data_IF_503302423913
#
_entry.id   IF_503302423913
#
_cell.length_a   1.000
_cell.length_b   1.000
_cell.length_c   1.000
_cell.angle_alpha   90.00
_cell.angle_beta   90.00
_cell.angle_gamma   90.00
#
_symmetry.space_group_name_H-M   'P 1'
#
loop_
_entity.id
_entity.type
_entity.pdbx_description
1 polymer ?
#
# COMPACT_ATOMS: atom_id res chain seq x y z
N UNK A 1 12.13 9.29 -19.95
CA UNK A 1 12.13 8.18 -19.89
C UNK A 1 10.94 7.53 -18.78
N UNK A 2 10.10 6.44 -18.87
CA UNK A 2 8.70 5.76 -18.21
C UNK A 2 9.74 5.66 -17.08
N UNK A 3 8.99 6.03 -16.04
CA UNK A 3 9.63 5.68 -14.52
C UNK A 3 8.61 4.39 -14.45
N UNK A 4 9.24 3.28 -13.89
CA UNK A 4 9.45 1.98 -13.18
C UNK A 4 8.44 2.44 -12.30
N UNK A 5 7.01 1.54 -12.13
CA UNK A 5 5.86 1.40 -11.36
C UNK A 5 6.75 1.02 -10.03
N UNK A 6 5.82 1.51 -9.21
CA UNK A 6 6.21 0.53 -7.52
C UNK A 6 5.53 -0.46 -7.49
N UNK A 7 4.94 -0.92 -8.36
CA UNK A 7 3.88 -2.17 -8.29
C UNK A 7 5.12 -3.51 -8.96
N UNK A 8 5.89 -3.03 -9.50
CA UNK A 8 7.26 -4.25 -10.59
C UNK A 8 8.20 -3.97 -9.63
N UNK A 9 8.63 -3.05 -8.96
CA UNK A 9 9.54 -3.44 -8.13
C UNK A 9 8.97 -4.27 -6.63
N UNK A 10 8.06 -4.16 -6.06
CA UNK A 10 7.10 -4.42 -4.92
C UNK A 10 7.12 -6.17 -5.28
N UNK A 11 6.30 -6.69 -6.49
CA UNK A 11 6.27 -7.88 -6.94
C UNK A 11 8.09 -8.52 -7.11
N UNK A 12 8.74 -7.58 -7.92
CA UNK A 12 10.31 -8.21 -7.83
C UNK A 12 10.90 -9.34 -6.86
N UNK A 13 10.49 -7.44 -5.46
CA UNK A 13 11.02 -8.27 -3.85
C UNK A 13 10.53 -9.26 -3.47
N UNK A 14 9.32 -9.43 -3.57
CA UNK A 14 8.47 -10.73 -3.12
C UNK A 14 8.94 -12.07 -3.68
N UNK A 15 9.23 -12.07 -5.12
CA UNK A 15 9.36 -12.77 -5.82
C UNK A 15 10.59 -13.50 -5.72
N UNK A 16 11.69 -12.65 -5.11
CA UNK A 16 13.61 -12.64 -4.87
C UNK A 16 13.19 -12.73 -3.02
N UNK A 17 11.80 -13.24 -2.23
CA UNK A 17 11.97 -13.39 -0.64
C UNK A 17 12.95 -12.42 -0.15
N UNK A 18 12.74 -11.03 -0.74
CA UNK A 18 13.81 -9.80 -0.29
C UNK A 18 13.09 -9.14 0.83
N UNK A 19 13.79 -8.74 2.41
CA UNK A 19 12.81 -8.64 2.98
C UNK A 19 12.61 -6.81 2.59
N UNK A 20 10.59 -6.67 2.84
CA UNK A 20 10.07 -5.72 3.14
C UNK A 20 10.28 -4.64 4.06
N UNK A 21 10.39 -3.77 3.33
CA UNK A 21 11.22 -2.11 4.13
C UNK A 21 9.81 -1.83 5.35
N UNK A 22 10.02 -1.49 6.61
CA UNK A 22 8.97 -1.07 7.65
C UNK A 22 7.76 -0.41 7.00
N UNK A 23 7.90 0.45 5.76
CA UNK A 23 6.98 1.11 5.14
C UNK A 23 5.74 0.17 4.16
N UNK A 24 6.68 -0.50 4.13
CA UNK A 24 5.51 -2.29 3.42
C UNK A 24 4.35 -2.74 3.66
N UNK A 25 5.14 -3.20 4.89
CA UNK A 25 4.59 -3.83 6.03
C UNK A 25 3.36 -2.91 6.65
N UNK A 26 3.58 -1.81 6.91
CA UNK A 26 2.72 -1.17 7.64
C UNK A 26 1.38 -0.67 6.40
N UNK A 27 1.55 -0.74 5.32
CA UNK A 27 1.01 -0.41 4.20
C UNK A 27 0.17 -1.83 3.72
N UNK A 28 0.46 -2.92 4.13
CA UNK A 28 0.09 -4.07 3.86
C UNK A 28 -1.52 -3.86 5.18
N UNK A 29 -0.39 -3.70 6.50
CA UNK A 29 -1.36 -4.02 7.44
C UNK A 29 -2.76 -2.73 7.31
N UNK A 30 -2.79 -1.79 6.81
CA UNK A 30 -3.30 -0.72 7.08
C UNK A 30 -4.78 -1.21 5.83
N UNK A 31 -3.87 -1.94 4.98
CA UNK A 31 -5.05 -2.64 4.08
C UNK A 31 -6.16 -3.72 4.30
N UNK A 32 -5.64 -4.24 4.94
CA UNK A 32 -6.05 -5.50 6.04
C UNK A 32 -7.04 -5.16 6.71
N UNK A 33 -6.43 -4.09 7.92
CA UNK A 33 -7.35 -3.07 9.10
C UNK A 33 -8.65 -2.76 8.51
N UNK A 34 -8.59 -2.11 7.12
CA UNK A 34 -9.51 -1.24 6.20
C UNK A 34 -10.04 -2.34 5.41
N UNK A 35 -10.04 -3.58 4.92
CA UNK A 35 -10.70 -4.45 5.04
C UNK A 35 -11.49 -5.20 6.14
N UNK A 36 -10.77 -5.36 6.65
CA UNK A 36 -11.52 -5.89 8.32
C UNK A 36 -12.70 -4.84 8.14
N UNK A 37 -12.78 -3.51 8.60
CA UNK A 37 -13.26 -2.47 8.42
C UNK A 37 -15.08 -2.15 7.64
N UNK A 38 -14.47 -2.81 6.65
CA UNK A 38 -15.22 -3.02 5.45
C UNK A 38 -15.95 -4.57 5.19
N UNK A 39 -15.92 -5.45 6.10
CA UNK A 39 -16.12 -6.70 6.50
C UNK A 39 -15.61 -7.42 5.14
N UNK A 40 -14.52 -7.08 4.05
CA UNK A 40 -14.19 -7.64 3.12
C UNK A 40 -12.77 -9.05 3.79
N UNK A 41 -12.61 -8.95 4.83
CA UNK A 41 -11.22 -9.60 5.57
C UNK A 41 -11.99 -11.05 4.87
N UNK A 42 -12.68 -11.48 4.72
CA UNK A 42 -12.88 -12.95 5.20
C UNK A 42 -13.09 -12.97 3.34
N UNK A 43 -13.36 -12.26 2.88
CA UNK A 43 -12.68 -12.57 1.42
C UNK A 43 -11.54 -12.53 0.50
N UNK A 44 -11.04 -11.76 1.28
CA UNK A 44 -9.55 -11.31 0.67
C UNK A 44 -8.94 -13.12 1.56
N UNK A 45 -9.22 -13.38 2.28
CA UNK A 45 -8.49 -14.20 3.54
C UNK A 45 -8.51 -15.66 2.17
N UNK A 46 -9.96 -15.90 1.74
CA UNK A 46 -10.08 -16.68 1.07
C UNK A 46 -9.77 -16.82 -0.32
N UNK A 47 -9.67 -15.53 -1.11
CA UNK A 47 -9.97 -15.51 -2.70
C UNK A 47 -8.82 -14.24 -2.55
N UNK A 48 -8.02 -13.43 -2.06
CA UNK A 48 -7.09 -12.95 -1.84
C UNK A 48 -7.67 -12.00 -2.46
N UNK A 49 -6.66 -10.28 -2.76
CA UNK A 49 -6.69 -9.29 -3.43
C UNK A 49 -7.37 -9.51 -4.95
N UNK A 50 -7.49 -10.67 -5.10
CA UNK A 50 -7.52 -11.00 -6.70
C UNK A 50 -9.24 -11.11 -6.88
N UNK A 51 -10.21 -11.58 -5.29
CA UNK A 51 -11.19 -12.32 -5.47
C UNK A 51 -12.13 -10.72 -5.24
N UNK A 52 -11.33 -10.01 -5.07
CA UNK A 52 -12.13 -8.63 -4.63
C UNK A 52 -12.96 -7.74 -5.77
N UNK A 53 -13.89 -7.30 -5.94
CA UNK A 53 -14.59 -6.48 -6.90
C UNK A 53 -13.67 -5.47 -7.05
N UNK A 54 -13.57 -4.73 -8.28
CA UNK A 54 -13.33 -3.74 -8.94
C UNK A 54 -14.18 -2.09 -7.67
N UNK A 55 -14.97 -2.48 -7.02
CA UNK A 55 -15.45 -1.30 -6.24
C UNK A 55 -15.34 -1.66 -4.89
N UNK A 56 -15.22 -2.69 -4.58
CA UNK A 56 -14.48 -3.28 -2.91
C UNK A 56 -12.91 -2.85 -2.93
N UNK A 57 -11.92 -3.36 -4.08
CA UNK A 57 -10.49 -2.75 -3.79
C UNK A 57 -10.59 -1.31 -4.38
N UNK A 58 -11.82 -0.75 -4.98
CA UNK A 58 -11.96 0.45 -5.22
C UNK A 58 -12.05 1.45 -3.75
N UNK A 59 -13.16 1.02 -2.70
CA UNK A 59 -12.95 1.75 -1.58
C UNK A 59 -11.62 1.18 -0.73
N UNK A 60 -11.35 0.51 -0.83
CA UNK A 60 -10.23 0.03 0.08
C UNK A 60 -9.08 1.07 -0.43
N UNK A 61 -8.85 0.93 -1.50
CA UNK A 61 -7.50 1.99 -1.49
C UNK A 61 -7.61 3.65 -2.07
N UNK A 62 -9.46 3.93 -1.92
CA UNK A 62 -9.46 5.62 -1.87
C UNK A 62 -9.13 5.89 -0.30
N UNK A 63 -10.17 4.95 0.84
CA UNK A 63 -9.89 4.99 2.00
C UNK A 63 -8.49 5.17 2.54
N UNK A 64 -7.53 4.61 2.36
CA UNK A 64 -6.24 4.22 2.28
C UNK A 64 -5.51 5.38 1.79
N UNK A 65 -6.00 5.79 0.79
CA UNK A 65 -5.51 7.53 0.16
C UNK A 65 -6.13 8.33 0.69
N UNK A 66 -7.14 8.10 1.46
CA UNK A 66 -7.54 9.63 2.54
C UNK A 66 -6.70 9.42 3.52
N UNK A 67 -6.54 8.62 4.34
CA UNK A 67 -5.61 8.42 5.35
C UNK A 67 -4.30 8.45 5.44
N UNK A 68 -3.90 8.11 4.09
CA UNK A 68 -2.40 8.79 4.05
C UNK A 68 -2.32 10.53 3.69
N UNK A 69 -3.06 11.24 3.29
CA UNK A 69 -3.06 12.80 3.01
C UNK A 69 -3.70 13.38 4.52
N UNK A 70 -4.10 12.41 5.29
CA UNK A 70 -4.44 12.97 6.53
C UNK A 70 -3.36 13.25 7.46
N UNK A 71 -2.12 11.61 7.94
CA UNK A 71 -1.42 11.58 8.48
C UNK A 71 -0.04 11.95 7.26
N UNK A 72 -0.19 12.67 6.54
CA UNK A 72 1.23 13.38 5.99
C UNK A 72 2.19 12.19 5.40
N UNK A 73 1.74 11.32 4.83
CA UNK A 73 2.83 9.99 4.86
C UNK A 73 3.32 9.94 3.52
N UNK A 74 4.57 9.48 3.81
CA UNK A 74 5.95 9.77 2.23
C UNK A 74 5.18 9.27 1.21
N UNK A 75 5.16 9.91 0.06
CA UNK A 75 4.51 9.78 -0.88
C UNK A 75 5.22 8.11 -1.69
N UNK A 76 4.27 7.97 -2.68
CA UNK A 76 5.45 6.68 -3.33
C UNK A 76 6.55 6.43 -3.77
N UNK A 77 7.08 8.12 -3.92
CA UNK A 77 8.13 8.44 -4.55
C UNK A 77 9.31 8.74 -3.40
N UNK A 78 9.02 8.99 -2.27
CA UNK A 78 9.40 9.05 -1.15
C UNK A 78 10.04 7.56 -0.54
N UNK A 79 8.74 6.84 -0.50
CA UNK A 79 8.83 5.35 -0.22
C UNK A 79 10.05 4.91 -0.94
N UNK A 80 10.36 4.45 -2.28
CA UNK A 80 11.07 4.70 -3.59
C UNK A 80 12.46 5.00 -3.09
N UNK A 81 12.84 6.02 -2.33
CA UNK A 81 13.93 7.00 -2.27
C UNK A 81 14.18 7.53 -3.27
N UNK A 82 13.18 8.30 -4.30
CA UNK A 82 13.48 9.23 -5.38
C UNK A 82 13.37 10.46 -5.22
N UNK A 83 12.93 11.26 -3.70
CA UNK A 83 12.79 12.45 -3.33
C UNK A 83 13.12 12.34 -1.68
N UNK A 84 14.12 12.96 -1.05
CA UNK A 84 14.17 13.50 0.32
C UNK A 84 12.61 13.51 1.30
N UNK A 85 12.40 12.56 1.69
CA UNK A 85 11.83 12.97 3.05
C UNK A 85 11.43 14.53 3.46
N UNK A 86 10.36 14.70 3.34
CA UNK A 86 10.08 16.39 4.04
C UNK A 86 10.37 16.26 5.59
N UNK A 87 11.12 16.42 6.31
CA UNK A 87 11.44 16.60 7.30
C UNK A 87 10.97 17.82 7.87
N UNK A 88 9.67 17.58 8.63
CA UNK A 88 8.85 18.62 8.87
C UNK A 88 9.95 18.79 10.11
N UNK A 89 10.66 18.92 10.36
CA UNK A 89 11.64 19.24 11.69
C UNK A 89 10.72 19.91 12.76
N UNK A 90 10.36 19.57 13.68
CA UNK A 90 9.31 20.78 14.46
C UNK A 90 10.41 20.74 15.90
#
# INVERSE_FOLDING_TARGET
>A
MSKTPLKKIIKGKIKSNKELTPAEKLREKMKYEIAGELGLSDKVDKFGWGGLTAEETGRIGGLMTKRKKELKLPSNDEILGRKKPHVDEK
#
